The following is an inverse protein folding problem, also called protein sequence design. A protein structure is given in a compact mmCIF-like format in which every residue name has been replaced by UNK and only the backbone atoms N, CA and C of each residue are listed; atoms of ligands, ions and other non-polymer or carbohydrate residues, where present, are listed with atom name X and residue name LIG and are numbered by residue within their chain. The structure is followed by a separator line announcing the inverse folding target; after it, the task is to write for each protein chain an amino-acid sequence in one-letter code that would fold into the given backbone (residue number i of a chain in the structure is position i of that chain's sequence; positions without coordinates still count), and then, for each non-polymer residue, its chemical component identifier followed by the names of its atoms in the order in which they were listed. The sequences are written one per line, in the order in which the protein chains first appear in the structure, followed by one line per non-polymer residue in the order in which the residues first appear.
data_IF_164783502805
#
_entry.id   IF_164783502805
#
_cell.length_a   1.000
_cell.length_b   1.000
_cell.length_c   1.000
_cell.angle_alpha   90.00
_cell.angle_beta   90.00
_cell.angle_gamma   90.00
#
_symmetry.space_group_name_H-M   'P 1'
#
loop_
_entity.id
_entity.type
_entity.pdbx_description
1 polymer ?
#
# COMPACT_ATOMS: atom_id res chain seq x y z
N UNK A 1 -0.84 -23.01 14.14
CA UNK A 1 -2.02 -22.89 14.11
C UNK A 1 -1.97 -21.83 13.09
N UNK A 2 -2.47 -22.04 11.96
CA UNK A 2 -2.27 -20.70 10.61
C UNK A 2 -3.59 -19.67 10.83
N UNK A 3 -2.77 -18.73 11.12
CA UNK A 3 -3.09 -17.29 11.61
C UNK A 3 -3.44 -16.78 10.27
N UNK A 4 -5.08 -17.10 10.42
CA UNK A 4 -5.70 -16.93 9.02
C UNK A 4 -6.13 -15.15 8.99
N UNK A 5 -5.31 -14.54 8.43
CA UNK A 5 -5.04 -12.99 8.60
C UNK A 5 -6.16 -12.87 7.65
N UNK A 6 -7.44 -12.07 8.26
CA UNK A 6 -8.59 -11.72 8.11
C UNK A 6 -8.05 -10.57 7.10
N UNK A 7 -8.03 -10.53 5.92
CA UNK A 7 -8.11 -9.70 4.48
C UNK A 7 -9.27 -8.49 4.67
N UNK A 8 -9.24 -7.27 4.78
CA UNK A 8 -10.47 -6.62 5.25
C UNK A 8 -10.14 -5.73 3.22
N UNK A 9 -11.00 -5.56 3.09
CA UNK A 9 -11.50 -4.45 1.85
C UNK A 9 -12.19 -3.62 1.73
N UNK A 10 -12.25 -1.96 1.50
CA UNK A 10 -12.73 -1.28 1.53
C UNK A 10 -14.00 -0.91 0.75
N UNK A 11 -15.33 -1.06 1.01
CA UNK A 11 -16.72 -0.89 0.51
C UNK A 11 -16.20 0.53 -0.51
N UNK A 12 -15.50 1.03 -0.53
CA UNK A 12 -16.03 2.68 -1.56
C UNK A 12 -14.70 2.44 -2.53
N UNK A 13 -13.64 2.10 -2.30
CA UNK A 13 -12.79 1.99 -3.51
C UNK A 13 -12.03 0.44 -3.72
N UNK A 14 -12.34 -0.27 -3.19
CA UNK A 14 -12.12 -1.47 -3.13
C UNK A 14 -11.01 -2.03 -2.83
N UNK A 15 -9.80 -1.34 -2.38
CA UNK A 15 -8.49 -1.07 -1.92
C UNK A 15 -8.81 -2.42 -0.59
N UNK A 16 -7.88 -2.65 0.04
CA UNK A 16 -7.20 -4.10 0.82
C UNK A 16 -6.92 -3.02 2.14
N UNK A 17 -7.11 -3.02 3.29
CA UNK A 17 -6.90 -2.31 4.07
C UNK A 17 -6.30 -3.03 5.09
N UNK A 18 -4.65 -2.70 5.02
CA UNK A 18 -3.35 -3.08 5.81
C UNK A 18 -4.08 -2.53 7.32
N UNK A 19 -4.59 -1.50 7.30
CA UNK A 19 -4.44 -0.46 8.89
C UNK A 19 -5.88 -0.57 8.82
N UNK A 20 -6.15 0.65 10.56
CA UNK A 20 -7.40 0.30 11.16
C UNK A 20 -8.89 1.06 10.04
N UNK A 21 -9.69 0.50 9.50
CA UNK A 21 -10.43 0.80 8.84
C UNK A 21 -11.73 1.70 9.78
N UNK A 22 -12.39 2.75 8.92
CA UNK A 22 -13.67 3.35 9.41
C UNK A 22 -14.54 2.60 9.19
N UNK A 23 -15.29 2.01 10.59
CA UNK A 23 -16.37 1.22 10.86
C UNK A 23 -17.56 2.32 10.69
N UNK A 24 -18.89 1.85 9.62
CA UNK A 24 -19.65 2.57 9.74
C UNK A 24 -21.44 1.69 9.31
N UNK A 25 -21.35 1.24 10.52
CA UNK A 25 -22.48 -0.01 10.34
C UNK A 25 -22.08 -1.37 10.14
N UNK A 26 -22.21 -2.18 8.78
CA UNK A 26 -21.53 -3.33 8.59
C UNK A 26 -20.40 -3.11 7.41
N UNK A 27 -20.59 -1.60 6.77
CA UNK A 27 -19.48 -1.40 5.83
C UNK A 27 -17.82 -0.53 6.49
N UNK A 28 -16.79 -1.13 5.93
CA UNK A 28 -15.74 -0.63 5.94
C UNK A 28 -15.29 0.06 5.27
N UNK A 29 -14.64 0.91 5.62
CA UNK A 29 -14.04 2.15 4.48
C UNK A 29 -12.59 2.33 4.86
N UNK A 30 -11.67 2.72 4.33
CA UNK A 30 -10.40 2.90 4.50
C UNK A 30 -9.74 4.13 4.62
N UNK A 31 -10.88 5.60 4.13
CA UNK A 31 -10.92 6.63 4.32
C UNK A 31 -12.44 7.55 4.64
N UNK A 32 -11.97 8.67 4.87
CA UNK A 32 -13.75 9.13 4.78
C UNK A 32 -13.74 9.57 4.07
N UNK A 33 -13.39 9.89 2.84
CA UNK A 33 -13.81 10.16 1.58
C UNK A 33 -14.57 8.94 0.81
N UNK A 34 -14.40 7.52 1.20
CA UNK A 34 -14.89 6.62 0.61
C UNK A 34 -16.02 6.05 1.77
N UNK A 35 -16.34 6.74 2.57
CA UNK A 35 -17.26 6.67 3.81
C UNK A 35 -18.22 7.67 3.17
N UNK A 36 -18.02 8.64 2.70
CA UNK A 36 -19.21 10.16 2.34
C UNK A 36 -19.37 9.77 0.50
N UNK A 37 -18.59 8.61 0.01
CA UNK A 37 -19.01 8.14 -1.16
C UNK A 37 -17.66 9.31 -2.32
N UNK A 38 -17.30 10.14 -1.72
CA UNK A 38 -16.34 10.80 -2.80
C UNK A 38 -15.37 9.94 -3.04
N UNK A 39 -14.44 10.43 -4.92
CA UNK A 39 -13.35 10.10 -5.32
C UNK A 39 -12.10 9.98 -4.48
N UNK A 40 -11.62 8.73 -4.09
CA UNK A 40 -10.52 8.70 -3.49
C UNK A 40 -9.37 7.91 -4.40
N UNK A 41 -7.93 7.83 -3.89
CA UNK A 41 -6.98 8.07 -4.77
C UNK A 41 -6.16 6.28 -3.78
N UNK A 42 -6.41 6.42 -2.67
CA UNK A 42 -6.51 4.96 -1.83
C UNK A 42 -5.87 3.99 -2.98
N UNK A 43 -6.64 3.17 -3.91
CA UNK A 43 -6.32 2.12 -4.51
C UNK A 43 -4.71 2.39 -5.20
N UNK A 44 -4.96 3.41 -5.60
CA UNK A 44 -3.67 3.67 -6.71
C UNK A 44 -2.84 3.48 -5.97
N UNK A 45 -2.65 3.72 -4.97
CA UNK A 45 -1.62 4.00 -3.75
C UNK A 45 -0.46 2.49 -4.05
N UNK A 46 -1.77 1.20 -3.61
CA UNK A 46 -0.90 -0.62 -3.67
C UNK A 46 -0.25 -0.80 -4.77
N UNK A 47 -0.83 -0.65 -5.93
CA UNK A 47 -0.31 -1.25 -7.54
C UNK A 47 1.24 -1.00 -7.60
N UNK A 48 1.71 0.71 -6.60
CA UNK A 48 3.07 0.69 -6.94
C UNK A 48 4.14 0.34 -6.02
N UNK A 49 3.72 -0.07 -5.15
CA UNK A 49 4.59 -1.42 -3.99
C UNK A 49 4.31 -2.50 -4.53
N UNK A 50 4.58 -3.23 -5.59
CA UNK A 50 4.85 -4.21 -5.88
C UNK A 50 5.83 -3.93 -6.90
N UNK A 51 6.51 -3.04 -7.59
CA UNK A 51 8.10 -2.90 -8.03
C UNK A 51 9.11 -2.87 -6.73
N UNK A 52 9.56 -4.37 -6.42
CA UNK A 52 10.74 -3.76 -5.72
C UNK A 52 11.64 -4.42 -6.83
N UNK A 53 12.22 -3.40 -7.26
CA UNK A 53 13.98 -3.31 -8.01
C UNK A 53 15.09 -4.32 -7.01
N UNK A 54 14.80 -5.23 -6.68
CA UNK A 54 16.18 -5.58 -5.92
C UNK A 54 17.52 -5.24 -6.52
N UNK A 55 17.94 -4.09 -6.20
CA UNK A 55 18.89 -3.81 -6.74
C UNK A 55 20.18 -3.50 -4.99
N UNK A 56 19.93 -4.40 -4.41
CA UNK A 56 21.40 -4.42 -4.19
C UNK A 56 22.42 -5.17 -5.22
N UNK A 57 23.39 -4.60 -5.45
CA UNK A 57 24.00 -5.60 -6.19
C UNK A 57 24.28 -4.41 -7.60
N UNK A 58 25.44 -3.20 -7.94
CA UNK A 58 26.60 -2.80 -8.54
C UNK A 58 26.90 -1.47 -7.84
N UNK A 59 28.14 -1.82 -6.93
CA UNK A 59 28.90 -0.46 -7.08
C UNK A 59 29.36 -0.55 -8.10
N UNK A 60 29.51 0.99 -8.74
CA UNK A 60 31.08 1.46 -8.69
C UNK A 60 31.87 1.89 -8.33
N UNK A 61 32.88 1.81 -7.98
CA UNK A 61 34.55 2.02 -7.21
C UNK A 61 34.74 2.57 -8.78
N UNK A 62 35.48 4.03 -8.98
CA UNK A 62 35.83 4.76 -9.95
C UNK A 62 37.06 5.18 -8.63
N UNK A 63 38.11 3.80 -8.68
CA UNK A 63 39.25 3.98 -8.33
C UNK A 63 39.72 5.19 -9.37
N UNK A 64 41.19 5.78 -8.57
CA UNK A 64 42.21 6.42 -9.64
C UNK A 64 42.03 8.01 -9.94
N UNK A 65 42.57 8.89 -9.03
CA UNK A 65 42.43 10.36 -9.10
C UNK A 65 44.28 10.90 -8.36
N UNK A 66 45.17 10.45 -9.02
CA UNK A 66 46.84 11.07 -8.89
C UNK A 66 46.71 12.60 -9.00
N UNK A 67 47.52 13.09 -8.03
CA UNK A 67 48.28 14.10 -8.45
C UNK A 67 49.67 13.99 -8.56
#
# INVERSE_FOLDING_TARGET
MSNIERTIFCNGCGVEITWSPIIQGERRYCCQDCLHGRGCTCATRQDLDDDRPNLAHSAPSPQTGFP
#
